data_IF_534331006242
#
_entry.id   IF_534331006242
#
_cell.length_a   1.000
_cell.length_b   1.000
_cell.length_c   1.000
_cell.angle_alpha   90.00
_cell.angle_beta   90.00
_cell.angle_gamma   90.00
#
_symmetry.space_group_name_H-M   'P 1'
#
loop_
_entity.id
_entity.type
_entity.pdbx_description
1 polymer ?
#
# COMPACT_ATOMS: atom_id res chain seq x y z
N UNK A 1 -14.47 3.19 -15.74
CA UNK A 1 -13.75 3.22 -14.59
C UNK A 1 -12.95 3.94 -14.83
N UNK A 2 -11.96 4.65 -13.62
CA UNK A 2 -10.95 5.71 -13.70
C UNK A 2 -9.55 5.05 -13.70
N UNK A 3 -9.11 3.68 -12.87
CA UNK A 3 -7.80 2.93 -13.19
C UNK A 3 -7.28 2.06 -14.57
N UNK A 4 -8.61 1.95 -14.91
CA UNK A 4 -8.76 1.30 -16.18
C UNK A 4 -8.00 2.29 -17.49
N UNK A 5 -8.47 3.47 -17.51
CA UNK A 5 -8.36 4.60 -18.03
C UNK A 5 -6.67 5.59 -17.63
N UNK A 6 -6.45 5.07 -16.73
CA UNK A 6 -4.93 6.10 -16.17
C UNK A 6 -4.27 5.22 -14.87
N UNK A 7 -4.04 4.26 -15.39
CA UNK A 7 -3.08 3.76 -13.80
C UNK A 7 -1.78 4.22 -13.67
N UNK A 8 -1.05 4.97 -14.47
CA UNK A 8 0.06 6.46 -14.44
C UNK A 8 -0.43 7.17 -13.23
N UNK A 9 -2.02 7.57 -13.10
CA UNK A 9 -2.01 8.46 -11.98
C UNK A 9 -2.40 7.74 -10.76
N UNK A 10 -3.27 6.67 -10.85
CA UNK A 10 -2.73 5.27 -9.45
C UNK A 10 -1.35 5.62 -8.84
N UNK A 11 -0.25 5.32 -9.57
CA UNK A 11 1.01 5.03 -9.26
C UNK A 11 1.51 6.42 -8.83
N UNK A 12 0.86 7.52 -9.20
CA UNK A 12 1.14 8.94 -8.78
C UNK A 12 0.98 9.53 -7.66
N UNK A 13 -0.20 8.66 -7.16
CA UNK A 13 -0.61 9.36 -5.86
C UNK A 13 0.00 8.31 -4.73
N UNK A 14 0.10 7.02 -5.28
CA UNK A 14 0.90 6.03 -4.39
C UNK A 14 2.12 6.60 -4.01
N UNK A 15 2.73 7.20 -5.27
CA UNK A 15 4.29 7.92 -5.31
C UNK A 15 4.94 8.90 -3.99
N UNK A 16 3.40 9.68 -4.12
CA UNK A 16 3.25 11.29 -3.20
C UNK A 16 3.10 10.68 -1.70
N UNK A 17 2.66 9.39 -1.34
CA UNK A 17 2.50 9.15 0.17
C UNK A 17 4.13 9.21 0.83
N UNK A 18 4.97 8.78 -0.24
CA UNK A 18 6.50 8.14 0.00
C UNK A 18 7.25 10.11 0.46
N UNK A 19 6.76 10.63 -0.93
CA UNK A 19 7.34 12.50 -0.90
C UNK A 19 6.56 12.94 0.64
N UNK A 20 5.89 13.07 0.44
CA UNK A 20 5.38 13.86 1.80
C UNK A 20 5.96 13.25 3.15
N UNK A 21 5.86 12.09 3.54
CA UNK A 21 6.72 11.71 4.67
C UNK A 21 5.62 12.01 5.52
N UNK A 22 4.23 11.70 5.59
CA UNK A 22 2.94 11.91 6.79
C UNK A 22 2.69 10.63 6.70
N UNK A 23 2.03 10.10 7.99
CA UNK A 23 0.92 9.38 7.98
C UNK A 23 -0.31 9.97 7.37
N UNK A 24 -1.11 8.58 6.30
CA UNK A 24 -1.81 9.10 5.12
C UNK A 24 -2.93 7.76 5.30
N UNK A 25 -4.10 7.97 4.93
CA UNK A 25 -5.32 6.76 4.69
C UNK A 25 -5.16 6.83 3.29
N UNK A 26 -5.24 6.06 3.09
CA UNK A 26 -5.43 5.58 1.32
C UNK A 26 -6.94 4.65 1.07
N UNK A 27 -7.73 5.18 0.77
CA UNK A 27 -8.85 4.37 0.79
C UNK A 27 -8.98 4.02 -0.77
N UNK A 28 -9.32 2.65 -0.87
CA UNK A 28 -9.22 1.97 -2.33
C UNK A 28 -10.67 1.48 -2.78
N UNK A 29 -10.80 0.76 -3.78
CA UNK A 29 -11.77 0.01 -4.46
C UNK A 29 -10.57 -1.08 -5.13
N UNK A 30 -11.19 -2.21 -4.85
CA UNK A 30 -10.75 -3.42 -5.38
C UNK A 30 -9.92 -3.68 -6.86
N UNK A 31 -10.32 -2.50 -7.48
CA UNK A 31 -10.15 -2.67 -9.29
C UNK A 31 -9.19 -1.84 -9.21
N UNK A 32 -8.70 -1.10 -8.00
CA UNK A 32 -7.00 -0.19 -8.15
C UNK A 32 -6.20 -0.93 -6.64
N UNK A 33 -6.84 -2.04 -6.26
CA UNK A 33 -5.96 -2.14 -5.39
C UNK A 33 -4.30 -2.75 -6.40
N UNK A 34 -4.34 -4.06 -7.07
CA UNK A 34 -3.48 -4.39 -7.71
C UNK A 34 -2.08 -3.81 -7.80
N UNK A 35 -2.53 -2.94 -8.69
CA UNK A 35 -1.86 -1.50 -8.93
C UNK A 35 -1.01 -0.55 -8.01
N UNK A 36 -2.40 -0.37 -6.86
CA UNK A 36 -1.42 0.02 -6.14
C UNK A 36 -0.26 -0.46 -4.92
N UNK A 37 -0.67 -1.92 -4.79
CA UNK A 37 -0.03 -3.02 -3.94
C UNK A 37 1.61 -2.89 -4.70
N UNK A 38 1.71 -3.66 -5.91
CA UNK A 38 2.53 -3.37 -7.12
C UNK A 38 3.41 -2.37 -6.39
N UNK A 39 3.18 -0.76 -6.65
CA UNK A 39 3.83 -0.03 -6.42
C UNK A 39 3.97 0.41 -5.29
N UNK A 40 3.26 -0.33 -4.43
CA UNK A 40 4.11 -0.51 -2.65
C UNK A 40 5.19 -1.06 -2.50
N UNK A 41 4.65 -2.35 -3.04
CA UNK A 41 6.07 -3.80 -3.33
C UNK A 41 7.34 -3.13 -3.36
N UNK A 42 7.43 -2.06 -4.52
CA UNK A 42 8.67 -1.83 -5.02
C UNK A 42 9.69 -0.92 -4.27
N UNK A 43 8.68 -0.16 -2.83
CA UNK A 43 9.80 0.03 -2.24
C UNK A 43 10.39 -0.79 -0.67
N UNK A 44 9.98 -2.32 -0.78
CA UNK A 44 9.81 -2.90 0.36
C UNK A 44 11.05 -4.18 -0.09
N UNK A 45 11.73 -4.66 0.63
CA UNK A 45 12.48 -5.93 0.48
C UNK A 45 11.63 -7.14 0.36
N UNK A 46 12.23 -7.85 -0.34
CA UNK A 46 11.45 -9.06 -1.13
C UNK A 46 10.01 -9.84 -0.25
N UNK A 47 10.20 -10.10 1.31
CA UNK A 47 10.23 -11.00 2.10
C UNK A 47 8.31 -10.19 2.54
N UNK A 48 8.40 -8.42 2.52
CA UNK A 48 7.73 -7.59 2.83
C UNK A 48 7.09 -7.08 1.53
N UNK A 49 7.79 -7.23 0.67
CA UNK A 49 7.10 -6.93 -1.13
C UNK A 49 5.72 -8.55 -0.73
N UNK A 50 6.46 -9.51 -0.79
CA UNK A 50 5.14 -10.43 -0.84
C UNK A 50 3.70 -9.90 -0.09
N UNK A 51 3.57 -9.47 1.25
CA UNK A 51 2.60 -9.58 2.06
C UNK A 51 2.20 -8.20 1.59
N UNK A 52 2.45 -7.28 1.02
CA UNK A 52 2.06 -5.98 0.61
C UNK A 52 1.16 -6.53 -0.69
N UNK A 53 1.46 -7.36 -1.37
CA UNK A 53 0.93 -7.99 -2.86
C UNK A 53 -0.07 -8.67 -2.39
N UNK A 54 -0.46 -9.30 -1.05
CA UNK A 54 -1.17 -10.06 -0.60
C UNK A 54 -2.75 -9.47 -0.33
N UNK A 55 -2.09 -7.90 -0.37
CA UNK A 55 -3.01 -6.62 0.54
C UNK A 55 -4.19 -7.03 -0.69
N UNK A 56 -4.31 -7.32 -1.90
CA UNK A 56 -5.31 -7.29 -3.24
C UNK A 56 -6.58 -8.49 -2.77
N UNK A 57 -6.13 -9.34 -1.47
CA UNK A 57 -7.08 -9.99 -1.33
C UNK A 57 -8.20 -9.54 -0.20
N UNK A 58 -7.58 -8.29 0.44
CA UNK A 58 -8.51 -7.99 1.54
C UNK A 58 -9.91 -7.82 1.78
N UNK A 59 -10.54 -8.75 2.68
CA UNK A 59 -11.84 -8.45 3.14
C UNK A 59 -12.64 -7.33 3.27
N UNK A 60 -13.94 -6.55 2.63
CA UNK A 60 -14.69 -5.37 3.21
C UNK A 60 -14.07 -4.90 4.52
N UNK A 61 -13.70 -4.18 5.21
CA UNK A 61 -13.59 -3.39 6.22
C UNK A 61 -11.89 -3.81 7.02
N UNK A 62 -11.56 -4.66 5.91
CA UNK A 62 -10.30 -5.14 6.67
C UNK A 62 -9.13 -3.84 5.66
N UNK A 63 -7.79 -4.20 6.59
CA UNK A 63 -6.91 -2.57 6.02
C UNK A 63 -5.52 -3.52 6.24
N UNK A 64 -4.52 -3.13 5.68
CA UNK A 64 -2.85 -2.99 6.37
C UNK A 64 -2.17 -1.64 6.26
N UNK A 65 -1.51 -1.71 7.39
CA UNK A 65 -0.72 -0.72 7.91
C UNK A 65 0.96 -0.94 7.57
N UNK A 66 0.95 0.07 6.81
CA UNK A 66 2.68 -0.37 6.16
C UNK A 66 3.85 0.87 6.66
N UNK A 67 4.61 0.51 7.44
CA UNK A 67 5.39 1.38 8.33
C UNK A 67 6.60 1.88 7.21
N UNK A 68 6.46 3.21 6.94
CA UNK A 68 7.61 3.82 5.79
C UNK A 68 8.74 4.60 6.83
N UNK A 69 9.93 4.41 6.73
CA UNK A 69 10.79 5.19 7.02
C UNK A 69 11.65 5.92 6.05
N UNK A 70 11.87 7.30 6.47
CA UNK A 70 12.51 8.25 5.53
C UNK A 70 14.25 8.35 6.14
N UNK A 71 14.55 7.69 7.12
CA UNK A 71 16.18 8.18 7.95
C UNK A 71 17.35 7.50 6.13
N UNK A 72 16.99 6.50 5.52
CA UNK A 72 17.89 6.28 4.51
C UNK A 72 18.08 7.48 3.60
N UNK A 73 19.03 6.94 2.23
CA UNK A 73 19.28 7.68 1.00
C UNK A 73 17.62 7.60 0.29
N UNK A 74 16.64 6.48 0.11
CA UNK A 74 15.64 6.25 -0.10
C UNK A 74 14.50 5.74 0.91
N UNK A 75 13.11 6.12 0.76
CA UNK A 75 11.77 5.99 1.27
C UNK A 75 11.99 4.47 1.57
N UNK A 76 11.93 3.70 2.18
CA UNK A 76 11.75 1.83 2.52
C UNK A 76 10.29 1.79 3.35
N UNK A 77 9.43 0.84 3.35
CA UNK A 77 8.27 0.28 3.83
C UNK A 77 9.32 -1.03 4.33
N UNK A 78 9.40 -0.56 5.67
CA UNK A 78 9.81 -1.69 6.97
C UNK A 78 9.31 -2.75 7.79
N UNK A 79 7.81 -2.40 7.92
CA UNK A 79 6.80 -3.24 8.15
C UNK A 79 5.62 -3.70 7.31
N UNK A 80 4.80 -4.50 7.90
CA UNK A 80 3.59 -4.30 6.92
C UNK A 80 2.53 -5.05 8.36
N UNK A 81 1.21 -4.64 8.57
CA UNK A 81 -0.09 -5.44 9.88
C UNK A 81 -0.72 -5.64 9.22
N UNK A 82 -1.36 -6.91 8.82
CA UNK A 82 -3.42 -6.89 8.21
C UNK A 82 -3.51 -6.32 9.51
N UNK A 83 -4.86 -5.77 9.90
CA UNK A 83 -5.72 -5.44 10.53
C UNK A 83 -7.12 -6.04 10.29
N UNK A 84 -8.04 -7.00 10.77
CA UNK A 84 -9.15 -7.76 10.66
C UNK A 84 -10.05 -6.94 11.76
N UNK A 85 -11.06 -7.10 11.98
CA UNK A 85 -12.70 -6.83 12.67
C UNK A 85 -12.68 -8.14 13.36
N UNK A 86 -12.13 -9.25 12.94
CA UNK A 86 -12.28 -10.72 13.32
C UNK A 86 -10.93 -10.56 14.29
N UNK A 87 -9.71 -9.77 14.08
CA UNK A 87 -8.70 -10.04 15.43
C UNK A 87 -8.91 -9.67 16.66
N UNK A 88 -10.38 -8.85 16.68
CA UNK A 88 -10.38 -7.74 17.63
C UNK A 88 -11.70 -8.52 18.71
N UNK A 89 -12.67 -9.11 18.09
CA UNK A 89 -13.94 -10.02 18.77
C UNK A 89 -13.04 -11.33 19.66
#
# INVERSE_FOLDING_TARGET
>A
MGNAKGPARTAKVAKQLFQDARSSVLCTHRPTLPTITEVLASYAEPALAKLILEAKTLKPAEFVVLHLTTSGKKPRLVAVEHQSLSDRL
#
